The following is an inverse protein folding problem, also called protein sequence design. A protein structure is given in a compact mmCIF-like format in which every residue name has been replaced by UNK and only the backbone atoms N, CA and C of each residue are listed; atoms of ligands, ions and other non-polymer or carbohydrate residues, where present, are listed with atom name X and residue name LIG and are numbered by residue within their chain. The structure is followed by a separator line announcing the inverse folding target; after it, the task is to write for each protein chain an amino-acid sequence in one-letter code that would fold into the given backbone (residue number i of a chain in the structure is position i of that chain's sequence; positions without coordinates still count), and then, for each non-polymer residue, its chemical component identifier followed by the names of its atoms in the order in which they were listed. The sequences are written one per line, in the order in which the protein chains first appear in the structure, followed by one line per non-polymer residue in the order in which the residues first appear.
data_IF_248391818035
#
_entry.id   IF_248391818035
#
_cell.length_a   1.000
_cell.length_b   1.000
_cell.length_c   1.000
_cell.angle_alpha   90.00
_cell.angle_beta   90.00
_cell.angle_gamma   90.00
#
_symmetry.space_group_name_H-M   'P 1'
#
loop_
_entity.id
_entity.type
_entity.pdbx_description
1 polymer ?
#
# COMPACT_ATOMS: atom_id res chain seq x y z
N UNK A 1 -24.51 21.12 -12.20
CA UNK A 1 -23.55 19.61 -12.43
C UNK A 1 -23.50 19.94 -10.64
N UNK A 2 -23.82 18.73 -10.10
CA UNK A 2 -23.35 18.52 -8.86
C UNK A 2 -22.10 18.07 -7.95
N UNK A 3 -21.83 18.83 -6.46
CA UNK A 3 -20.71 18.18 -5.81
C UNK A 3 -21.46 17.15 -5.47
N UNK A 4 -19.56 16.54 -5.03
CA UNK A 4 -19.48 15.33 -4.08
C UNK A 4 -19.34 15.99 -2.70
N UNK A 5 -20.30 16.14 -2.08
CA UNK A 5 -20.33 16.72 -0.32
C UNK A 5 -20.07 15.65 0.67
N UNK A 6 -19.09 15.55 1.30
CA UNK A 6 -18.93 14.25 2.40
C UNK A 6 -19.04 15.13 3.84
N UNK A 7 -19.86 14.58 4.91
CA UNK A 7 -19.90 15.67 6.22
C UNK A 7 -19.38 14.32 7.61
N UNK A 8 -18.82 14.64 8.31
CA UNK A 8 -17.65 14.00 9.11
C UNK A 8 -18.92 14.01 10.74
N UNK A 9 -20.42 13.45 10.30
CA UNK A 9 -21.15 13.29 11.47
C UNK A 9 -20.71 13.05 12.68
N UNK A 10 -21.72 12.85 13.89
CA UNK A 10 -21.14 12.69 15.31
C UNK A 10 -20.98 11.38 15.59
N UNK A 11 -21.23 10.09 14.24
CA UNK A 11 -20.91 8.93 14.50
C UNK A 11 -19.48 8.35 13.90
N UNK A 12 -18.63 9.44 13.04
CA UNK A 12 -17.44 9.25 12.08
C UNK A 12 -18.00 8.16 10.90
N UNK A 13 -18.23 8.98 9.56
CA UNK A 13 -19.06 8.45 8.38
C UNK A 13 -18.09 7.60 7.99
N UNK A 14 -18.03 6.68 7.46
CA UNK A 14 -16.86 5.46 6.85
C UNK A 14 -16.51 5.85 5.63
N UNK A 15 -17.27 6.51 4.62
CA UNK A 15 -17.11 6.88 2.85
C UNK A 15 -16.27 8.35 3.33
N UNK A 16 -16.63 9.21 4.90
CA UNK A 16 -15.64 10.61 4.69
C UNK A 16 -14.52 10.36 5.46
N UNK A 17 -14.33 8.71 6.17
CA UNK A 17 -12.83 8.55 6.55
C UNK A 17 -11.81 7.75 5.27
N UNK A 18 -12.83 6.73 4.06
CA UNK A 18 -11.80 6.55 3.07
C UNK A 18 -12.02 7.49 2.35
N UNK A 19 -12.88 8.54 1.78
CA UNK A 19 -12.28 10.30 1.34
C UNK A 19 -11.32 10.64 1.44
N UNK A 20 -11.01 11.10 3.00
CA UNK A 20 -9.35 11.20 3.26
C UNK A 20 -8.32 10.83 3.01
N UNK A 21 -8.31 9.87 3.59
CA UNK A 21 -7.09 8.89 2.85
C UNK A 21 -6.97 8.79 1.78
N UNK A 22 -7.98 8.77 0.73
CA UNK A 22 -7.86 9.16 -0.93
C UNK A 22 -7.52 10.25 -0.87
N UNK A 23 -7.51 11.76 -0.67
CA UNK A 23 -7.11 12.66 -0.52
C UNK A 23 -5.91 12.87 -0.32
N UNK A 24 -5.41 12.14 0.05
CA UNK A 24 -3.67 11.78 1.26
C UNK A 24 -3.11 11.68 -0.05
N UNK A 25 -3.80 10.95 -0.93
CA UNK A 25 -2.71 10.29 -1.98
C UNK A 25 -2.89 11.37 -3.35
N UNK A 26 -3.58 12.58 -3.48
CA UNK A 26 -3.56 13.53 -4.53
C UNK A 26 -2.52 14.37 -4.51
N UNK A 27 -1.84 13.99 -5.09
CA UNK A 27 -0.80 15.11 -5.86
C UNK A 27 -0.53 16.82 -5.35
N UNK A 28 0.35 17.23 -5.02
CA UNK A 28 0.40 18.76 -4.86
C UNK A 28 1.48 19.50 -4.85
N UNK A 29 2.39 18.75 -6.71
CA UNK A 29 3.25 19.02 -7.23
C UNK A 29 3.11 19.81 -8.70
N UNK A 30 3.09 21.66 -8.58
CA UNK A 30 3.00 22.39 -9.52
C UNK A 30 3.05 21.47 -10.53
N UNK A 31 4.37 21.52 -10.69
CA UNK A 31 4.68 20.83 -12.41
C UNK A 31 3.81 19.72 -12.87
N UNK A 32 3.21 19.01 -12.24
CA UNK A 32 2.55 18.10 -12.48
C UNK A 32 0.73 17.94 -11.89
N UNK A 33 -0.33 18.94 -12.95
CA UNK A 33 -1.31 19.95 -12.50
C UNK A 33 -2.82 19.07 -12.29
N UNK A 34 -1.98 17.73 -13.88
CA UNK A 34 -2.88 16.84 -13.54
C UNK A 34 -3.18 15.76 -12.24
N UNK A 35 -2.62 15.76 -11.14
CA UNK A 35 -1.91 14.70 -10.82
C UNK A 35 -3.37 15.54 -9.18
N UNK A 36 -3.53 16.78 -8.96
CA UNK A 36 -4.00 17.40 -7.90
C UNK A 36 -5.66 17.07 -7.95
N UNK A 37 -6.28 16.14 -9.02
CA UNK A 37 -7.78 16.39 -9.25
C UNK A 37 -7.44 14.52 -8.67
N UNK A 38 -8.74 14.59 -8.70
CA UNK A 38 -9.27 13.07 -8.35
C UNK A 38 -10.32 12.81 -9.41
N UNK A 39 -10.07 11.54 -10.03
CA UNK A 39 -10.98 10.81 -11.16
C UNK A 39 -11.80 9.89 -10.41
N UNK A 40 -13.25 10.66 -10.81
CA UNK A 40 -14.12 9.61 -10.53
C UNK A 40 -14.36 8.32 -12.11
N UNK A 41 -14.89 7.44 -11.96
CA UNK A 41 -15.47 6.36 -12.66
C UNK A 41 -16.67 6.02 -12.26
N UNK A 42 -17.49 5.40 -13.40
CA UNK A 42 -19.25 4.66 -13.18
C UNK A 42 -18.43 3.62 -13.14
N UNK A 43 -19.21 3.16 -12.36
CA UNK A 43 -19.30 1.45 -11.95
C UNK A 43 -20.69 0.89 -12.24
N UNK A 44 -20.65 -0.37 -11.91
CA UNK A 44 -22.41 -0.87 -11.82
C UNK A 44 -22.49 -1.06 -10.40
N UNK A 45 -21.68 -0.90 -9.52
CA UNK A 45 -21.64 -0.74 -8.04
C UNK A 45 -21.97 0.19 -7.34
N UNK A 46 -21.19 1.23 -8.04
CA UNK A 46 -21.41 3.09 -7.92
C UNK A 46 -19.97 3.43 -8.07
N UNK A 47 -19.25 4.15 -7.60
CA UNK A 47 -18.35 5.02 -8.45
C UNK A 47 -17.11 4.44 -7.68
N UNK A 48 -15.88 4.54 -8.18
CA UNK A 48 -14.17 4.63 -8.29
C UNK A 48 -14.09 5.96 -7.60
N UNK A 49 -13.66 6.40 -7.01
CA UNK A 49 -12.49 7.47 -6.78
C UNK A 49 -11.23 6.95 -6.86
N UNK A 50 -10.39 7.97 -7.75
CA UNK A 50 -8.25 7.31 -7.49
C UNK A 50 -8.07 8.82 -7.54
N UNK A 51 -7.25 8.68 -6.66
CA UNK A 51 -5.78 9.83 -6.17
C UNK A 51 -4.61 9.23 -5.81
N UNK A 52 -3.70 9.77 -6.89
CA UNK A 52 -2.03 10.06 -7.09
C UNK A 52 -1.63 10.56 -7.11
N UNK A 53 -0.44 10.26 -6.43
CA UNK A 53 1.19 11.65 -6.00
C UNK A 53 2.02 11.01 -7.00
N UNK A 54 1.78 10.00 -8.20
CA UNK A 54 2.90 9.48 -8.15
C UNK A 54 4.00 8.64 -7.92
N UNK A 55 3.99 8.48 -6.59
CA UNK A 55 4.67 7.59 -5.59
C UNK A 55 3.60 6.45 -4.96
N UNK A 56 2.29 6.65 -5.04
CA UNK A 56 1.43 5.97 -4.61
C UNK A 56 -0.13 6.41 -5.30
N UNK A 57 -0.62 5.24 -5.14
CA UNK A 57 -2.47 5.34 -5.94
C UNK A 57 -2.79 5.12 -4.42
N UNK A 58 -4.10 5.55 -4.39
CA UNK A 58 -5.40 4.99 -3.84
C UNK A 58 -6.88 4.76 -4.55
N UNK A 59 -7.20 4.10 -4.98
CA UNK A 59 -8.87 3.81 -5.50
C UNK A 59 -9.48 3.36 -4.63
N UNK A 60 -11.06 3.95 -4.08
CA UNK A 60 -11.82 3.63 -3.70
C UNK A 60 -13.19 3.58 -4.22
N UNK A 61 -14.05 2.76 -3.89
CA UNK A 61 -15.54 2.30 -4.13
C UNK A 61 -16.58 2.97 -3.46
N UNK A 62 -17.26 4.11 -4.19
CA UNK A 62 -18.04 4.34 -3.33
C UNK A 62 -19.51 4.68 -3.96
N UNK A 63 -20.80 4.47 -3.22
CA UNK A 63 -21.97 4.40 -3.23
C UNK A 63 -22.80 5.59 -3.39
N UNK A 64 -21.80 7.12 -3.93
CA UNK A 64 -22.46 8.08 -3.84
C UNK A 64 -22.59 8.38 -5.54
N UNK A 65 -23.99 9.28 -5.55
CA UNK A 65 -24.52 9.37 -7.45
C UNK A 65 -23.96 10.69 -7.79
N UNK A 66 -23.23 10.36 -8.44
CA UNK A 66 -21.97 11.05 -9.59
C UNK A 66 -22.12 10.89 -10.85
N UNK A 67 -21.42 11.90 -11.36
CA UNK A 67 -20.97 12.06 -12.91
C UNK A 67 -19.23 11.30 -13.05
N UNK A 68 -18.88 10.29 -13.88
CA UNK A 68 -17.29 10.67 -14.07
C UNK A 68 -17.13 11.86 -14.65
N UNK A 69 -15.50 11.69 -14.35
CA UNK A 69 -14.90 12.82 -14.38
C UNK A 69 -13.76 13.11 -13.51
N UNK A 70 -13.14 14.41 -13.88
CA UNK A 70 -11.82 15.03 -12.82
C UNK A 70 -13.04 16.09 -11.88
N UNK A 71 -12.59 15.84 -10.69
CA UNK A 71 -12.90 16.44 -9.42
C UNK A 71 -11.65 17.24 -8.80
N UNK A 72 -12.01 18.23 -8.59
CA UNK A 72 -11.49 19.43 -7.82
C UNK A 72 -11.66 19.48 -6.22
N UNK A 73 -10.79 19.14 -5.42
CA UNK A 73 -10.91 19.39 -4.05
C UNK A 73 -11.12 20.91 -3.56
N UNK A 74 -12.23 21.18 -2.93
CA UNK A 74 -12.38 22.82 -2.47
C UNK A 74 -12.44 22.59 -1.32
N UNK A 75 -13.09 21.68 -0.34
CA UNK A 75 -12.89 22.07 1.13
C UNK A 75 -12.55 20.30 1.79
N UNK A 76 -11.36 20.59 2.26
CA UNK A 76 -10.60 19.00 2.77
C UNK A 76 -10.33 19.27 4.50
N UNK A 77 -11.27 19.52 5.21
CA UNK A 77 -11.36 19.45 6.82
C UNK A 77 -11.72 18.06 7.91
N UNK A 78 -11.44 18.56 9.34
CA UNK A 78 -12.80 17.71 9.78
C UNK A 78 -13.68 17.45 9.95
N UNK A 79 -14.23 18.02 9.30
CA UNK A 79 -16.32 18.00 9.33
C UNK A 79 -16.52 18.06 8.11
N UNK A 80 -15.77 18.18 6.75
CA UNK A 80 -16.71 18.54 5.16
C UNK A 80 -15.60 17.98 4.46
N UNK A 81 -16.05 17.60 3.13
CA UNK A 81 -14.95 17.27 2.13
C UNK A 81 -15.77 17.68 1.55
N UNK A 82 -15.53 18.48 0.33
CA UNK A 82 -16.56 19.39 -1.16
C UNK A 82 -15.56 19.06 -2.04
N UNK A 83 -15.94 18.14 -3.26
CA UNK A 83 -15.28 17.92 -4.09
C UNK A 83 -16.24 18.43 -5.62
N UNK A 84 -15.77 19.18 -5.98
CA UNK A 84 -16.11 19.85 -7.25
C UNK A 84 -15.86 19.26 -8.78
N UNK A 85 -16.79 19.29 -9.80
CA UNK A 85 -16.59 19.11 -10.85
C UNK A 85 -15.34 19.80 -11.15
N UNK A 86 -14.05 19.30 -12.36
CA UNK A 86 -13.47 20.40 -13.13
C UNK A 86 -13.56 20.72 -14.07
N UNK A 87 -13.80 22.06 -14.88
CA UNK A 87 -13.88 22.65 -15.76
C UNK A 87 -13.14 22.42 -16.94
N UNK A 88 -11.50 21.91 -16.56
CA UNK A 88 -10.46 21.57 -16.67
C UNK A 88 -10.58 20.50 -18.19
N UNK A 89 -10.47 20.19 -19.10
CA UNK A 89 -9.74 19.31 -20.00
C UNK A 89 -8.38 18.95 -20.28
N UNK A 90 -8.10 18.47 -18.59
CA UNK A 90 -7.34 17.74 -18.53
C UNK A 90 -6.99 16.31 -18.87
N UNK A 91 -6.07 15.06 -19.14
CA UNK A 91 -5.85 14.32 -19.35
C UNK A 91 -5.21 13.70 -17.78
N UNK A 92 -5.92 12.80 -16.99
CA UNK A 92 -5.54 12.15 -15.82
C UNK A 92 -4.80 11.12 -16.60
N UNK A 93 -3.64 10.52 -15.64
CA UNK A 93 -2.91 9.57 -16.40
C UNK A 93 -3.41 7.91 -16.12
N UNK A 94 -2.80 7.15 -16.90
CA UNK A 94 -3.28 5.61 -17.15
C UNK A 94 -3.11 5.25 -16.44
N UNK A 95 -3.94 5.23 -14.92
CA UNK A 95 -3.51 4.78 -13.40
C UNK A 95 -3.84 3.03 -13.71
N UNK A 96 -4.62 2.53 -14.60
CA UNK A 96 -4.71 1.14 -14.37
C UNK A 96 -3.49 -0.13 -14.90
N UNK A 97 -2.43 1.27 -15.71
CA UNK A 97 -0.85 0.66 -15.98
C UNK A 97 -0.37 0.25 -14.80
N UNK A 98 -0.22 1.01 -14.15
CA UNK A 98 0.51 1.11 -12.48
C UNK A 98 -0.06 -0.47 -11.83
N UNK A 99 -1.41 -0.71 -11.85
CA UNK A 99 -1.62 -1.75 -10.73
C UNK A 99 -1.28 -3.16 -12.16
N UNK A 100 0.02 -3.77 -10.46
CA UNK A 100 0.49 -4.59 -11.45
C UNK A 100 -0.40 -6.43 -11.82
N UNK A 101 -0.14 -6.79 -12.82
CA UNK A 101 -0.63 -8.03 -12.83
C UNK A 101 0.00 -8.89 -11.78
N UNK A 102 -0.92 -9.32 -10.84
CA UNK A 102 -0.30 -10.41 -9.94
C UNK A 102 -0.91 -11.95 -10.49
N UNK A 103 0.82 -11.96 -10.68
CA UNK A 103 1.28 -13.69 -11.04
C UNK A 103 1.39 -14.52 -9.81
N UNK A 104 0.60 -15.40 -9.89
CA UNK A 104 0.63 -16.13 -8.45
C UNK A 104 1.78 -16.74 -8.09
N UNK A 105 2.57 -17.32 -9.53
CA UNK A 105 3.87 -18.14 -8.78
C UNK A 105 5.09 -17.05 -8.49
N UNK A 106 4.62 -16.05 -8.37
CA UNK A 106 6.28 -14.95 -7.87
C UNK A 106 5.41 -13.67 -7.43
N UNK A 107 4.09 -14.19 -6.60
CA UNK A 107 3.36 -13.04 -5.76
C UNK A 107 3.15 -13.84 -4.39
N UNK A 108 4.03 -12.73 -3.15
CA UNK A 108 3.67 -13.52 -1.82
C UNK A 108 2.53 -12.40 -1.50
N UNK A 109 1.58 -13.51 -0.52
CA UNK A 109 0.18 -12.42 -0.09
C UNK A 109 0.48 -12.85 1.38
N UNK A 110 -0.70 -11.64 2.04
CA UNK A 110 -0.32 -12.11 3.35
C UNK A 110 -1.67 -11.14 3.64
N UNK A 111 -2.54 -11.71 4.48
CA UNK A 111 -3.90 -10.58 5.16
C UNK A 111 -3.91 -10.06 6.42
N UNK A 112 -4.03 -8.67 6.55
CA UNK A 112 -4.26 -8.08 7.69
C UNK A 112 -4.72 -6.78 7.63
N UNK A 113 -4.21 -5.81 9.34
CA UNK A 113 -4.40 -4.63 8.97
C UNK A 113 -3.62 -3.40 9.47
N UNK A 114 -4.05 -2.43 9.73
CA UNK A 114 -2.94 -1.48 10.00
C UNK A 114 -1.89 -0.93 9.17
N UNK A 115 -1.50 -0.06 8.62
CA UNK A 115 0.04 0.77 8.00
C UNK A 115 1.10 -0.71 8.75
N UNK A 116 1.12 -0.12 9.79
CA UNK A 116 2.66 -1.18 10.72
C UNK A 116 2.45 -2.41 9.90
N UNK A 117 1.29 -3.46 9.67
CA UNK A 117 1.22 -4.78 9.69
C UNK A 117 1.69 -4.85 8.01
N UNK A 118 1.41 -3.67 6.92
CA UNK A 118 1.93 -4.16 5.80
C UNK A 118 3.47 -3.59 5.63
N UNK A 119 3.74 -2.62 6.20
CA UNK A 119 5.29 -2.42 6.41
C UNK A 119 5.70 -3.53 6.76
N UNK A 120 5.66 -4.40 7.68
CA UNK A 120 6.71 -5.95 8.57
C UNK A 120 6.49 -6.54 7.46
N UNK A 121 5.30 -6.64 6.80
CA UNK A 121 5.18 -7.92 5.87
C UNK A 121 5.90 -7.30 4.31
N UNK A 122 5.89 -6.07 3.82
CA UNK A 122 6.98 -5.02 3.09
C UNK A 122 8.39 -6.11 3.24
N UNK A 123 8.65 -5.39 4.51
CA UNK A 123 10.13 -5.51 4.97
C UNK A 123 10.54 -7.02 4.91
N UNK A 124 9.90 -7.98 5.56
CA UNK A 124 9.85 -9.24 5.57
C UNK A 124 10.35 -9.89 4.12
N UNK A 125 9.30 -9.12 3.38
CA UNK A 125 9.51 -9.73 1.84
C UNK A 125 10.24 -8.71 0.94
N UNK A 126 11.28 -7.78 1.80
CA UNK A 126 12.43 -7.03 1.11
C UNK A 126 11.64 -5.73 0.17
N UNK A 127 10.51 -5.84 -0.02
CA UNK A 127 9.80 -4.29 -0.32
C UNK A 127 9.57 -3.20 0.66
N UNK A 128 10.65 -2.59 0.60
CA UNK A 128 10.95 -1.34 1.57
C UNK A 128 9.89 -0.04 0.90
N UNK A 129 8.72 0.85 1.96
CA UNK A 129 8.09 1.35 1.22
C UNK A 129 8.45 2.30 2.45
N UNK A 130 8.08 3.81 2.01
CA UNK A 130 8.26 4.80 2.75
C UNK A 130 7.01 4.93 3.79
N UNK A 131 7.26 4.90 5.49
CA UNK A 131 5.69 4.80 6.20
C UNK A 131 4.96 5.92 6.29
N UNK A 132 5.33 7.28 5.80
CA UNK A 132 4.34 8.05 4.79
C UNK A 132 3.09 8.19 4.01
N UNK A 133 3.61 7.24 3.03
CA UNK A 133 3.38 7.02 1.62
C UNK A 133 2.41 5.53 1.98
N UNK A 134 2.17 5.00 3.12
CA UNK A 134 0.99 3.62 3.45
C UNK A 134 -0.51 4.16 3.31
N UNK A 135 -1.12 4.76 2.42
CA UNK A 135 -2.30 5.53 3.31
C UNK A 135 -3.29 4.61 3.40
N UNK A 136 -3.48 3.85 4.33
CA UNK A 136 -4.12 3.08 4.76
C UNK A 136 -4.58 3.23 6.03
N UNK A 137 -5.86 2.93 6.89
CA UNK A 137 -6.47 3.17 8.21
C UNK A 137 -6.34 2.26 9.40
N UNK A 138 -6.36 2.43 10.40
CA UNK A 138 -5.40 1.46 11.45
C UNK A 138 -6.14 0.64 11.36
N UNK A 139 -7.76 0.58 11.20
CA UNK A 139 -8.65 -0.29 11.32
C UNK A 139 -8.86 -1.09 10.00
N UNK A 140 -8.54 -0.63 9.03
CA UNK A 140 -8.79 -0.99 7.27
C UNK A 140 -7.97 -2.47 7.16
N UNK A 141 -9.02 -3.48 6.77
CA UNK A 141 -8.04 -4.71 6.87
C UNK A 141 -8.23 -5.07 5.49
N UNK A 142 -7.23 -6.02 5.00
CA UNK A 142 -7.16 -6.33 3.46
C UNK A 142 -6.14 -7.50 2.89
N UNK A 143 -5.66 -7.85 1.94
CA UNK A 143 -4.62 -8.66 1.97
C UNK A 143 -3.75 -7.11 0.95
N UNK A 144 -2.05 -8.18 1.33
CA UNK A 144 -0.99 -7.23 0.94
C UNK A 144 -0.35 -8.58 -0.76
N UNK A 145 -0.17 -7.84 -1.28
CA UNK A 145 0.80 -8.50 -2.16
C UNK A 145 1.66 -7.98 -2.69
N UNK A 146 2.50 -8.78 -2.67
CA UNK A 146 3.96 -7.90 -3.10
C UNK A 146 4.86 -9.00 -3.91
N UNK A 147 5.00 -8.83 -5.35
CA UNK A 147 5.20 -9.60 -6.14
C UNK A 147 7.02 -9.33 -7.08
N UNK A 148 7.71 -10.56 -7.16
CA UNK A 148 9.02 -10.56 -7.15
C UNK A 148 8.97 -11.10 -8.55
N UNK A 149 9.48 -10.29 -9.63
CA UNK A 149 9.93 -10.62 -10.99
C UNK A 149 11.23 -10.43 -11.65
N UNK A 150 11.79 -11.42 -12.26
CA UNK A 150 13.62 -11.04 -12.36
C UNK A 150 14.02 -10.66 -11.52
N UNK A 151 13.63 -10.56 -10.13
CA UNK A 151 14.84 -10.48 -8.91
C UNK A 151 14.33 -8.90 -8.67
N UNK A 152 13.66 -7.87 -9.29
CA UNK A 152 13.18 -6.67 -9.08
C UNK A 152 12.03 -6.87 -8.21
N UNK A 153 12.11 -5.89 -7.13
CA UNK A 153 10.50 -5.77 -6.53
C UNK A 153 9.82 -4.93 -6.95
N UNK A 154 8.42 -5.55 -7.01
CA UNK A 154 7.14 -4.52 -7.94
C UNK A 154 6.86 -4.23 -6.68
N UNK A 155 5.71 -2.82 -7.38
CA UNK A 155 5.09 -2.09 -5.73
C UNK A 155 4.28 -2.83 -5.31
N UNK A 156 4.24 -2.61 -3.95
CA UNK A 156 3.67 -2.76 -2.71
C UNK A 156 1.81 -2.66 -3.17
N UNK A 157 0.84 -3.95 -3.36
CA UNK A 157 -0.20 -4.37 -3.60
C UNK A 157 -1.24 -4.00 -2.48
N UNK A 158 -1.76 -3.37 -1.47
CA UNK A 158 -3.09 -3.85 -0.85
C UNK A 158 -4.46 -3.35 -1.37
N UNK A 159 -5.24 -4.85 -1.10
CA UNK A 159 -6.60 -4.77 -1.54
C UNK A 159 -7.48 -5.39 -0.65
N UNK A 160 -8.53 -4.74 -0.83
CA UNK A 160 -9.93 -5.33 -0.06
C UNK A 160 -11.48 -5.12 -1.29
N UNK A 161 -12.53 -5.61 -1.02
CA UNK A 161 -13.73 -5.29 -1.58
C UNK A 161 -14.06 -3.79 -2.16
N UNK A 162 -13.24 -2.73 -1.53
CA UNK A 162 -13.98 -1.19 -1.63
C UNK A 162 -12.26 -0.80 -2.05
N UNK A 163 -11.34 -0.87 -1.62
CA UNK A 163 -10.08 -0.71 -1.26
C UNK A 163 -8.83 -1.19 -1.90
N UNK A 164 -8.01 -0.29 -3.13
CA UNK A 164 -6.88 -0.66 -3.82
C UNK A 164 -5.78 0.36 -3.55
N UNK A 165 -4.74 -0.04 -3.25
CA UNK A 165 -3.46 0.78 -3.01
C UNK A 165 -2.13 0.48 -3.36
N UNK A 166 -1.64 0.99 -4.06
CA UNK A 166 -0.61 1.13 -4.73
C UNK A 166 0.96 1.74 -4.34
N UNK A 167 1.84 1.45 -3.74
CA UNK A 167 2.92 2.19 -3.02
C UNK A 167 4.24 1.81 -4.05
N UNK A 168 4.73 2.73 -4.20
CA UNK A 168 6.22 2.00 -5.03
C UNK A 168 7.01 2.04 -3.94
N UNK A 169 7.89 0.84 -4.00
CA UNK A 169 9.06 0.72 -2.99
C UNK A 169 10.52 1.40 -3.32
N UNK A 170 10.97 1.89 -2.20
CA UNK A 170 12.06 2.66 -2.11
C UNK A 170 13.22 1.78 -2.79
N UNK A 171 13.96 2.54 -3.56
CA UNK A 171 15.46 1.70 -3.81
C UNK A 171 16.11 1.92 -2.78
N UNK A 172 16.98 1.04 -1.85
CA UNK A 172 17.58 0.98 -0.85
C UNK A 172 18.92 1.15 -1.45
N UNK A 173 20.10 2.42 -0.66
CA UNK A 173 21.38 2.17 -1.25
C UNK A 173 21.90 0.85 -1.19
N UNK A 174 23.00 0.24 -2.14
CA UNK A 174 23.42 -1.11 -2.58
C UNK A 174 23.85 -1.41 -0.83
N UNK A 175 24.77 -0.34 -0.34
CA UNK A 175 25.21 -0.63 1.13
C UNK A 175 24.35 -1.02 1.96
N UNK A 176 23.14 -0.56 2.02
CA UNK A 176 21.88 -0.66 2.98
C UNK A 176 21.50 -2.28 2.84
N UNK A 177 21.33 -2.07 1.57
CA UNK A 177 20.46 -3.54 0.83
C UNK A 177 21.20 -4.62 1.24
N UNK A 178 22.61 -4.87 0.93
CA UNK A 178 23.79 -5.83 1.22
C UNK A 178 23.72 -6.10 2.60
N UNK A 179 23.50 -5.10 3.36
CA UNK A 179 23.57 -5.38 5.13
C UNK A 179 22.34 -6.40 5.41
N UNK A 180 21.56 -5.79 5.35
CA UNK A 180 19.80 -6.34 5.41
C UNK A 180 19.92 -7.48 5.19
N UNK A 181 20.22 -8.01 3.59
CA UNK A 181 20.41 -9.57 3.60
C UNK A 181 21.34 -10.20 3.97
N UNK A 182 22.79 -9.97 4.29
CA UNK A 182 23.59 -10.32 4.93
C UNK A 182 22.70 -10.67 6.88
N UNK A 183 22.02 -9.78 7.37
CA UNK A 183 21.46 -9.93 8.14
C UNK A 183 20.41 -11.19 8.45
N UNK A 184 19.48 -10.98 7.32
CA UNK A 184 18.26 -12.06 7.47
C UNK A 184 19.45 -13.46 7.08
N UNK A 185 20.26 -13.34 6.07
CA UNK A 185 20.47 -14.50 5.86
C UNK A 185 21.34 -15.13 7.28
N UNK A 186 22.04 -14.88 8.01
CA UNK A 186 22.66 -14.91 9.77
C UNK A 186 21.63 -15.59 11.03
N UNK A 187 20.28 -14.40 10.66
CA UNK A 187 19.45 -15.03 11.20
C UNK A 187 18.87 -16.52 10.87
N UNK A 188 18.37 -16.77 9.41
CA UNK A 188 18.22 -18.04 9.11
C UNK A 188 19.28 -19.23 9.55
N UNK A 189 20.20 -18.93 9.41
CA UNK A 189 21.50 -19.44 9.35
C UNK A 189 21.66 -19.78 11.24
N UNK A 190 21.01 -18.77 11.90
CA UNK A 190 20.73 -19.39 13.40
C UNK A 190 19.83 -20.15 13.41
N UNK A 191 18.77 -19.51 12.84
CA UNK A 191 17.94 -20.43 13.31
C UNK A 191 17.81 -22.51 12.86
N UNK A 192 18.22 -22.31 11.62
CA UNK A 192 18.71 -23.82 11.05
C UNK A 192 19.60 -24.21 12.06
N UNK A 193 20.53 -24.02 12.63
CA UNK A 193 21.63 -23.91 13.43
C UNK A 193 20.64 -24.43 15.16
N UNK A 194 19.42 -24.43 15.28
CA UNK A 194 18.82 -24.16 16.34
C UNK A 194 17.97 -25.23 16.05
N UNK A 195 17.31 -25.36 14.68
CA UNK A 195 16.23 -26.73 14.48
C UNK A 195 17.12 -27.77 14.57
N UNK A 196 18.01 -28.08 13.79
CA UNK A 196 19.12 -28.87 13.80
C UNK A 196 20.73 -28.74 14.34
N UNK A 197 20.66 -28.56 15.66
CA UNK A 197 21.33 -29.20 16.71
C UNK A 197 22.93 -30.23 16.44
N UNK A 198 23.91 -29.69 16.24
CA UNK A 198 24.79 -30.89 16.16
C UNK A 198 24.61 -31.79 16.98
N UNK A 199 24.11 -33.12 16.75
CA UNK A 199 24.38 -34.23 17.65
C UNK A 199 25.67 -34.13 18.56
N UNK A 200 25.38 -33.84 19.90
CA UNK A 200 26.05 -33.63 20.95
C UNK A 200 27.12 -34.93 21.34
N UNK A 201 28.47 -34.09 20.78
CA UNK A 201 29.70 -35.61 21.26
C UNK A 201 29.41 -35.49 22.44
N UNK A 202 28.89 -37.37 22.93
CA UNK A 202 29.39 -37.26 24.09
C UNK A 202 30.98 -37.24 24.72
N UNK A 203 31.09 -36.92 26.00
CA UNK A 203 32.21 -36.92 26.30
C UNK A 203 32.83 -37.60 26.68
N UNK A 204 34.28 -37.64 26.03
CA UNK A 204 34.64 -38.76 26.48
C UNK A 204 34.80 -39.94 27.59
N UNK A 205 34.31 -40.78 27.80
CA UNK A 205 33.76 -41.67 29.08
C UNK A 205 35.04 -41.62 29.85
N UNK A 206 35.83 -40.84 30.84
CA UNK A 206 36.75 -41.10 31.31
C UNK A 206 37.49 -42.38 31.86
N UNK A 207 38.38 -42.66 30.96
CA UNK A 207 39.07 -43.97 31.54
C UNK A 207 39.08 -44.14 32.82
N UNK A 208 38.23 -45.72 33.42
CA UNK A 208 38.70 -46.09 34.68
C UNK A 208 40.30 -46.63 34.76
N UNK A 209 41.09 -45.31 35.75
CA UNK A 209 42.05 -46.26 35.79
C UNK A 209 42.52 -47.47 37.01
N UNK A 210 42.96 -48.67 36.53
CA UNK A 210 42.88 -49.37 37.25
C UNK A 210 44.24 -49.34 38.60
#
# INVERSE_FOLDING_TARGET
MKAIELKNGDRGDPDFHRMRSLLACVGKDKMRPELHYILVEKTKAGVYAVGCDGLRLRRDLFRIKVEPGLYEIKVNNSREIRLMPSPMKVRYPAYRKIIPGLEPESTYSAVGKSPRFVMWIGAALGCYVDPKLVPIAHDEYGEIHIQKLDGEIMPLVFRNDHTLVVVMPMKLDGHIGEQLDRMQLDRLRRLRKWLNPAPKKNPPHGGQRW
#
